data_IF_945118341652
#
_entry.id   IF_945118341652
#
_cell.length_a   1.000
_cell.length_b   1.000
_cell.length_c   1.000
_cell.angle_alpha   90.00
_cell.angle_beta   90.00
_cell.angle_gamma   90.00
#
_symmetry.space_group_name_H-M   'P 1'
#
loop_
_entity.id
_entity.type
_entity.pdbx_description
1 polymer ?
#
# COMPACT_ATOMS: atom_id res chain seq x y z
N UNK A 1 40.88 -16.21 -22.78
CA UNK A 1 41.17 -16.75 -21.72
C UNK A 1 40.94 -15.63 -20.83
N UNK A 2 39.34 -14.74 -20.59
CA UNK A 2 39.56 -13.64 -19.89
C UNK A 2 39.57 -13.62 -18.34
N UNK A 3 40.19 -12.88 -18.12
CA UNK A 3 41.15 -13.16 -16.33
C UNK A 3 40.27 -12.97 -15.39
N UNK A 4 40.09 -14.24 -14.37
CA UNK A 4 39.16 -14.29 -13.41
C UNK A 4 39.64 -12.87 -12.21
N UNK A 5 40.00 -12.00 -12.18
CA UNK A 5 40.26 -10.72 -11.44
C UNK A 5 38.88 -9.87 -11.13
N UNK A 6 38.27 -10.15 -11.56
CA UNK A 6 36.77 -8.78 -10.65
C UNK A 6 35.93 -8.85 -10.03
N UNK A 7 36.42 -10.25 -9.31
CA UNK A 7 35.25 -10.80 -8.28
C UNK A 7 35.37 -10.12 -6.91
N UNK A 8 36.35 -9.52 -6.74
CA UNK A 8 36.35 -9.06 -5.45
C UNK A 8 36.12 -7.58 -4.85
N UNK A 9 35.57 -7.07 -6.25
CA UNK A 9 34.82 -5.60 -5.79
C UNK A 9 33.81 -5.78 -6.41
N UNK A 10 33.28 -7.08 -6.67
CA UNK A 10 31.50 -7.01 -6.85
C UNK A 10 30.91 -6.48 -5.09
N UNK A 11 29.64 -5.71 -5.72
CA UNK A 11 29.03 -4.70 -4.20
C UNK A 11 28.76 -5.99 -3.41
N UNK A 12 27.70 -6.98 -4.88
CA UNK A 12 27.41 -8.52 -3.95
C UNK A 12 28.06 -9.34 -3.42
N UNK A 13 29.01 -9.03 -3.26
CA UNK A 13 30.19 -10.40 -2.57
C UNK A 13 29.85 -9.78 -1.07
N UNK A 14 30.32 -8.00 -1.12
CA UNK A 14 30.55 -7.50 -0.50
C UNK A 14 29.29 -7.41 0.78
N UNK A 15 28.60 -7.52 0.26
CA UNK A 15 26.87 -7.32 0.81
C UNK A 15 26.27 -9.04 1.79
N UNK A 16 26.91 -9.59 0.50
CA UNK A 16 27.11 -11.21 1.60
C UNK A 16 27.93 -11.98 2.34
N UNK A 17 29.16 -10.81 2.40
CA UNK A 17 30.47 -11.04 3.50
C UNK A 17 29.83 -10.79 4.92
N UNK A 18 28.75 -9.51 4.91
CA UNK A 18 28.55 -8.95 5.89
C UNK A 18 28.27 -10.22 7.05
N UNK A 19 28.75 -10.42 8.31
CA UNK A 19 28.01 -10.90 9.43
C UNK A 19 26.55 -10.17 9.91
N UNK A 20 25.67 -10.79 9.45
CA UNK A 20 24.36 -10.47 9.92
C UNK A 20 23.99 -10.88 11.91
N UNK A 21 23.86 -9.49 12.40
CA UNK A 21 23.41 -10.00 13.64
C UNK A 21 22.18 -11.35 13.72
N UNK A 22 22.39 -11.97 14.49
CA UNK A 22 21.90 -13.65 14.42
C UNK A 22 20.80 -13.16 15.55
N UNK A 23 19.48 -13.03 15.38
CA UNK A 23 18.29 -12.74 15.72
C UNK A 23 18.49 -13.81 16.46
N UNK A 24 17.77 -14.19 18.10
CA UNK A 24 17.25 -15.63 18.38
C UNK A 24 15.88 -15.80 17.98
N UNK A 25 15.25 -16.98 18.06
CA UNK A 25 14.05 -16.95 17.65
C UNK A 25 13.09 -16.96 18.74
N UNK A 26 12.02 -16.07 18.52
CA UNK A 26 10.51 -15.90 19.21
C UNK A 26 10.12 -16.85 19.41
N UNK A 27 10.20 -17.67 20.59
CA UNK A 27 9.06 -18.46 21.29
C UNK A 27 8.19 -18.12 21.04
N UNK A 28 7.02 -18.76 20.44
CA UNK A 28 5.40 -18.55 20.18
C UNK A 28 4.25 -19.76 20.94
N UNK A 29 5.12 -20.02 22.27
CA UNK A 29 4.49 -20.64 23.24
C UNK A 29 3.21 -19.83 23.84
N UNK A 30 1.99 -19.54 23.13
CA UNK A 30 0.65 -19.24 24.01
C UNK A 30 0.43 -20.95 25.32
N UNK A 31 0.49 -19.68 26.50
CA UNK A 31 0.60 -21.07 27.73
C UNK A 31 -1.03 -20.80 27.55
N UNK A 32 -1.35 -21.76 27.61
CA UNK A 32 -2.89 -21.70 27.72
C UNK A 32 -3.16 -22.20 29.87
N UNK A 33 -2.83 -21.02 30.30
CA UNK A 33 -3.28 -21.22 31.72
C UNK A 33 -4.89 -22.15 31.99
N UNK A 34 -4.54 -23.84 31.78
CA UNK A 34 -6.22 -24.06 32.70
C UNK A 34 -5.59 -24.16 34.25
N UNK A 35 -6.39 -23.09 34.55
CA UNK A 35 -6.56 -22.76 36.31
C UNK A 35 -7.73 -23.80 36.50
N UNK A 36 -7.72 -24.62 37.34
CA UNK A 36 -8.94 -25.40 38.10
C UNK A 36 -8.91 -24.71 39.40
N UNK A 37 -10.41 -24.29 39.20
CA UNK A 37 -11.26 -24.33 40.66
C UNK A 37 -11.07 -23.20 41.86
N UNK A 38 -11.96 -21.87 41.86
CA UNK A 38 -12.17 -21.59 43.06
C UNK A 38 -13.79 -21.31 42.48
N UNK A 39 -14.89 -21.78 43.96
CA UNK A 39 -15.96 -21.77 43.94
C UNK A 39 -16.99 -20.06 44.23
N UNK A 40 -18.21 -20.00 44.01
CA UNK A 40 -19.10 -19.44 43.99
C UNK A 40 -19.61 -18.43 43.38
N UNK A 41 -20.38 -18.07 42.50
CA UNK A 41 -22.09 -17.12 43.03
C UNK A 41 -23.01 -17.56 41.74
N UNK A 42 -24.10 -18.25 41.68
CA UNK A 42 -25.46 -18.25 41.06
C UNK A 42 -26.05 -17.19 40.10
N UNK A 43 -27.01 -18.06 39.33
CA UNK A 43 -27.69 -17.40 38.83
C UNK A 43 -28.28 -16.40 37.76
N UNK A 44 -28.56 -16.59 36.78
CA UNK A 44 -29.15 -17.03 35.87
C UNK A 44 -29.44 -17.52 34.89
N UNK A 45 -29.92 -18.57 34.66
CA UNK A 45 -30.36 -18.67 33.10
C UNK A 45 -31.84 -18.90 32.64
N UNK A 46 -31.49 -18.17 31.32
CA UNK A 46 -33.06 -17.42 30.68
C UNK A 46 -32.65 -17.81 29.37
N UNK A 47 -33.24 -19.35 29.15
CA UNK A 47 -33.26 -20.16 27.34
C UNK A 47 -34.43 -19.36 26.87
N UNK A 48 -33.69 -18.49 25.88
CA UNK A 48 -34.80 -18.30 24.72
C UNK A 48 -34.00 -18.71 23.49
N UNK A 49 -34.20 -19.59 22.77
CA UNK A 49 -33.73 -20.09 21.54
C UNK A 49 -34.72 -18.94 20.73
N UNK A 50 -34.17 -17.69 19.95
CA UNK A 50 -34.65 -17.33 18.80
C UNK A 50 -33.72 -17.27 17.73
N UNK A 51 -33.84 -18.47 16.84
CA UNK A 51 -33.29 -18.50 15.77
C UNK A 51 -33.75 -17.32 14.70
N UNK A 52 -33.17 -15.83 14.63
CA UNK A 52 -33.19 -15.22 13.44
C UNK A 52 -32.13 -16.05 12.20
N UNK A 53 -32.55 -17.42 11.38
CA UNK A 53 -31.58 -17.59 10.42
C UNK A 53 -31.88 -16.02 9.14
N UNK A 54 -31.00 -14.93 9.62
CA UNK A 54 -30.80 -14.32 8.05
C UNK A 54 -30.21 -15.40 7.50
N UNK A 55 -31.13 -15.46 6.45
CA UNK A 55 -30.27 -15.81 5.34
C UNK A 55 -29.50 -14.99 4.68
N UNK A 56 -28.34 -14.99 5.06
CA UNK A 56 -27.24 -14.74 4.06
C UNK A 56 -27.31 -15.14 2.74
N UNK A 57 -28.06 -14.60 1.72
CA UNK A 57 -27.50 -15.58 0.58
C UNK A 57 -26.19 -15.74 0.16
N UNK A 58 -25.23 -16.66 0.30
CA UNK A 58 -23.93 -17.05 0.31
C UNK A 58 -23.82 -16.29 -1.07
N UNK A 59 -23.28 -14.59 -1.32
CA UNK A 59 -22.80 -14.24 -2.53
C UNK A 59 -21.66 -15.47 -3.10
N UNK A 60 -21.70 -15.96 -4.35
CA UNK A 60 -20.94 -16.45 -4.73
C UNK A 60 -19.42 -15.74 -4.97
N UNK A 61 -18.63 -15.26 -4.30
CA UNK A 61 -17.71 -14.85 -4.58
C UNK A 61 -17.26 -15.87 -5.08
N UNK A 62 -17.20 -15.42 -6.38
CA UNK A 62 -16.50 -15.40 -7.73
C UNK A 62 -14.80 -15.02 -7.76
N UNK A 63 -14.04 -16.12 -7.77
CA UNK A 63 -12.51 -16.35 -7.41
C UNK A 63 -12.16 -15.10 -8.02
N UNK A 64 -12.38 -13.71 -7.98
CA UNK A 64 -11.46 -12.10 -8.43
C UNK A 64 -10.16 -12.24 -7.84
N UNK A 65 -9.60 -12.36 -7.81
CA UNK A 65 -7.89 -12.19 -7.72
C UNK A 65 -7.85 -11.01 -7.87
N UNK A 66 -7.51 -10.37 -6.69
CA UNK A 66 -7.58 -9.11 -6.18
C UNK A 66 -5.67 -8.67 -7.16
N UNK A 67 -5.26 -8.10 -7.41
CA UNK A 67 -3.57 -7.70 -7.61
C UNK A 67 -3.64 -6.36 -6.51
N UNK A 68 -2.85 -6.59 -5.54
CA UNK A 68 -2.06 -5.40 -4.70
C UNK A 68 -1.01 -4.67 -5.97
N UNK A 69 -1.24 -2.89 -5.83
CA UNK A 69 -0.46 -2.25 -6.22
C UNK A 69 -0.43 -1.10 -5.13
N UNK A 70 0.75 -0.35 -5.37
CA UNK A 70 0.83 1.28 -4.60
C UNK A 70 1.11 2.39 -5.38
N UNK A 71 -0.15 3.03 -5.14
CA UNK A 71 -0.84 4.39 -6.04
C UNK A 71 -0.11 5.79 -5.37
N UNK A 72 0.34 6.26 -6.00
CA UNK A 72 0.82 7.81 -5.61
C UNK A 72 0.14 8.85 -6.41
N UNK A 73 -0.35 9.84 -5.52
CA UNK A 73 -1.52 11.16 -5.83
C UNK A 73 -0.56 12.21 -5.16
N UNK A 74 -0.93 13.08 -5.92
CA UNK A 74 -1.13 14.62 -5.86
C UNK A 74 -1.58 14.84 -4.11
N UNK A 75 -1.21 15.07 -3.40
CA UNK A 75 -1.75 15.73 -2.06
C UNK A 75 -3.36 16.50 -2.09
N UNK A 76 -3.30 17.26 -2.89
CA UNK A 76 -4.55 18.06 -2.83
C UNK A 76 -5.48 17.20 -3.95
N UNK A 77 -5.00 15.92 -4.60
CA UNK A 77 -6.12 15.23 -5.14
C UNK A 77 -6.65 14.31 -4.50
N UNK A 78 -5.45 13.84 -3.70
CA UNK A 78 -5.72 12.91 -2.69
C UNK A 78 -6.84 13.08 -1.38
N UNK A 79 -6.92 14.25 -1.12
CA UNK A 79 -7.82 15.10 -0.03
C UNK A 79 -8.62 15.25 -0.39
N UNK A 80 -9.17 15.18 -1.92
CA UNK A 80 -10.64 15.41 -2.71
C UNK A 80 -10.86 14.12 -2.83
N UNK A 81 -10.45 13.01 -2.74
CA UNK A 81 -10.71 11.62 -3.14
C UNK A 81 -10.94 11.30 -1.87
N UNK A 82 -10.27 11.47 -1.02
CA UNK A 82 -10.67 10.89 0.50
C UNK A 82 -12.28 11.07 0.97
N UNK A 83 -12.26 12.90 0.81
CA UNK A 83 -13.75 12.95 1.07
C UNK A 83 -14.69 12.37 0.35
N UNK A 84 -14.69 12.45 -0.84
CA UNK A 84 -15.95 11.46 -1.72
C UNK A 84 -15.92 10.13 -1.46
N UNK A 85 -14.90 9.68 -0.99
CA UNK A 85 -14.99 8.18 -0.72
C UNK A 85 -15.59 7.78 0.49
N UNK A 86 -15.10 9.12 1.50
CA UNK A 86 -15.82 9.13 2.60
C UNK A 86 -17.36 8.92 2.86
N UNK A 87 -17.67 10.03 2.27
CA UNK A 87 -19.22 10.52 1.84
C UNK A 87 -20.18 9.33 1.05
N UNK A 88 -19.58 8.45 0.43
CA UNK A 88 -20.27 7.65 -0.69
C UNK A 88 -19.88 6.44 -0.03
N UNK A 89 -19.44 6.41 1.36
CA UNK A 89 -18.81 4.68 1.73
C UNK A 89 -18.22 3.42 0.75
N UNK A 90 -17.25 4.30 -0.55
CA UNK A 90 -16.46 3.46 -1.15
C UNK A 90 -15.24 3.39 -0.58
N UNK A 91 -14.46 3.16 -1.50
CA UNK A 91 -13.09 2.80 -0.98
C UNK A 91 -12.13 3.81 -2.22
N UNK A 92 -11.09 4.15 -2.40
CA UNK A 92 -10.43 4.38 -3.47
C UNK A 92 -9.75 3.68 -4.67
N UNK A 93 -10.01 1.92 -4.43
CA UNK A 93 -9.67 1.26 -5.52
C UNK A 93 -11.32 1.02 -6.03
N UNK A 94 -12.19 0.83 -5.67
CA UNK A 94 -13.29 0.58 -5.85
C UNK A 94 -14.15 1.78 -6.96
N UNK A 95 -13.98 2.78 -6.56
CA UNK A 95 -13.85 4.05 -7.14
C UNK A 95 -12.79 4.38 -8.64
N UNK A 96 -11.45 3.69 -8.56
CA UNK A 96 -11.06 3.55 -9.76
C UNK A 96 -11.34 2.52 -10.79
N UNK A 97 -11.75 1.53 -10.15
CA UNK A 97 -12.37 0.68 -10.79
C UNK A 97 -13.83 1.13 -11.58
N UNK A 98 -14.34 1.63 -10.82
CA UNK A 98 -15.37 2.43 -11.82
C UNK A 98 -15.50 3.00 -12.81
N UNK A 99 -14.55 3.89 -12.71
CA UNK A 99 -14.02 5.10 -13.40
C UNK A 99 -13.18 4.56 -14.31
N UNK A 100 -12.59 3.68 -14.44
CA UNK A 100 -12.27 2.76 -15.71
C UNK A 100 -13.13 2.21 -16.67
N UNK A 101 -14.30 1.46 -15.65
CA UNK A 101 -14.73 0.68 -16.74
C UNK A 101 -16.07 1.37 -17.24
N UNK A 102 -16.84 2.70 -16.64
CA UNK A 102 -17.22 4.04 -17.14
C UNK A 102 -16.44 5.16 -18.39
N UNK A 103 -15.01 4.56 -18.23
CA UNK A 103 -14.43 5.32 -19.27
C UNK A 103 -14.05 4.32 -20.96
N UNK A 104 -14.36 3.08 -20.19
CA UNK A 104 -14.23 1.97 -21.19
C UNK A 104 -15.43 1.81 -22.08
N UNK A 105 -16.23 2.34 -21.86
CA UNK A 105 -17.98 2.86 -22.22
C UNK A 105 -17.50 4.06 -23.40
N UNK A 106 -16.98 5.23 -23.28
CA UNK A 106 -17.10 6.66 -23.30
C UNK A 106 -15.78 6.73 -24.40
N UNK A 107 -15.54 6.75 -25.45
CA UNK A 107 -14.03 7.12 -25.71
C UNK A 107 -13.45 8.28 -25.56
N UNK A 108 -14.84 9.68 -26.07
CA UNK A 108 -14.29 10.54 -25.76
C UNK A 108 -14.12 10.71 -24.42
N UNK A 109 -14.67 10.46 -23.07
CA UNK A 109 -14.55 10.93 -21.85
C UNK A 109 -12.82 10.12 -21.43
N UNK A 110 -12.42 9.23 -22.32
CA UNK A 110 -11.11 8.31 -22.23
C UNK A 110 -10.43 9.00 -22.77
N UNK A 111 -10.09 9.75 -24.33
CA UNK A 111 -9.14 10.67 -24.91
C UNK A 111 -8.91 11.53 -23.72
N UNK A 112 -9.86 12.25 -23.28
CA UNK A 112 -9.76 13.43 -22.44
C UNK A 112 -9.29 12.90 -21.11
N UNK A 113 -9.31 12.18 -20.60
CA UNK A 113 -9.01 12.04 -19.38
C UNK A 113 -6.82 11.39 -19.69
N UNK A 114 -6.79 10.52 -20.92
CA UNK A 114 -5.93 10.03 -21.27
C UNK A 114 -5.05 11.45 -21.69
N UNK A 115 -5.78 12.47 -22.07
CA UNK A 115 -4.89 14.04 -22.38
C UNK A 115 -4.42 14.67 -21.17
N UNK A 116 -5.37 14.60 -20.52
CA UNK A 116 -4.85 15.61 -18.70
C UNK A 116 -4.09 14.90 -17.91
N UNK A 117 -4.18 13.56 -18.21
CA UNK A 117 -2.99 12.51 -17.33
C UNK A 117 -1.89 12.70 -18.17
N UNK A 118 -1.16 12.82 -19.89
CA UNK A 118 -0.37 13.01 -19.93
C UNK A 118 0.38 14.21 -19.51
N UNK A 119 -0.48 15.67 -19.43
CA UNK A 119 -0.14 16.62 -19.16
C UNK A 119 0.01 16.95 -17.85
N UNK A 120 -0.07 16.20 -16.31
CA UNK A 120 -0.06 15.97 -15.25
C UNK A 120 1.36 15.13 -15.04
N UNK A 121 1.69 13.87 -16.03
CA UNK A 121 2.44 13.05 -16.09
C UNK A 121 3.84 14.34 -16.44
N UNK A 122 3.18 14.69 -17.37
CA UNK A 122 4.72 16.08 -17.54
C UNK A 122 5.30 17.50 -16.86
N UNK A 123 3.93 17.65 -16.13
CA UNK A 123 4.22 18.17 -15.16
C UNK A 123 4.82 17.91 -13.53
N UNK A 124 4.98 16.58 -13.48
CA UNK A 124 5.61 15.72 -12.31
C UNK A 124 6.72 15.87 -12.67
N UNK A 125 7.16 15.31 -13.95
CA UNK A 125 8.69 15.36 -14.68
C UNK A 125 9.71 16.86 -14.07
N UNK A 126 8.64 17.67 -14.67
CA UNK A 126 9.61 18.40 -14.35
C UNK A 126 9.82 19.24 -12.86
N UNK A 127 8.57 19.00 -12.40
CA UNK A 127 8.79 19.54 -10.77
C UNK A 127 10.08 19.17 -9.72
N UNK A 128 9.83 16.98 -10.58
CA UNK A 128 11.17 16.25 -10.34
C UNK A 128 12.75 16.76 -10.41
N UNK A 129 12.38 17.20 -11.58
CA UNK A 129 13.43 17.76 -12.42
C UNK A 129 14.14 19.27 -11.51
N UNK A 130 13.34 20.31 -11.07
CA UNK A 130 13.64 21.33 -10.51
C UNK A 130 13.79 20.91 -9.05
N UNK A 131 13.44 19.58 -8.29
CA UNK A 131 13.67 19.56 -7.19
C UNK A 131 14.84 19.24 -7.06
N UNK A 132 15.09 18.21 -8.24
CA UNK A 132 16.94 17.68 -7.71
C UNK A 132 17.31 18.68 -8.48
N UNK A 133 17.68 19.81 -9.53
CA UNK A 133 18.43 20.87 -9.04
C UNK A 133 18.56 21.73 -8.65
N UNK A 134 17.62 22.01 -7.38
CA UNK A 134 17.23 22.96 -6.39
C UNK A 134 18.12 22.32 -5.20
N UNK A 135 17.90 21.03 -5.08
CA UNK A 135 18.71 20.61 -3.94
C UNK A 135 20.39 20.12 -4.23
N UNK A 136 20.55 20.26 -5.52
CA UNK A 136 22.28 19.93 -6.28
C UNK A 136 22.98 21.38 -5.84
N UNK A 137 22.21 22.23 -5.62
CA UNK A 137 22.35 23.99 -5.71
C UNK A 137 22.48 24.33 -4.43
N UNK A 138 21.98 23.46 -3.62
CA UNK A 138 22.32 23.78 -2.15
C UNK A 138 23.30 23.80 -2.05
N UNK A 139 24.16 22.86 -2.50
CA UNK A 139 25.55 21.99 -2.38
C UNK A 139 26.83 22.16 -2.96
N UNK A 140 26.55 23.28 -3.67
CA UNK A 140 27.33 24.06 -4.42
C UNK A 140 28.00 25.32 -3.69
N UNK A 141 29.36 25.31 -2.96
CA UNK A 141 29.69 26.23 -2.51
C UNK A 141 29.57 27.82 -3.52
N UNK A 142 29.20 28.59 -3.22
CA UNK A 142 29.18 30.15 -3.47
C UNK A 142 30.83 30.54 -3.94
N UNK A 143 31.23 30.02 -4.83
CA UNK A 143 32.48 30.27 -4.60
C UNK A 143 32.56 32.10 -4.65
N UNK A 144 33.12 32.06 -3.22
CA UNK A 144 33.71 33.60 -3.17
C UNK A 144 34.30 34.66 -3.73
N UNK A 145 34.37 35.10 -5.20
CA UNK A 145 34.81 35.90 -6.24
C UNK A 145 34.64 37.07 -5.28
N UNK A 146 36.11 37.66 -5.04
CA UNK A 146 36.35 38.98 -4.79
C UNK A 146 35.64 40.28 -5.76
#
# INVERSE_FOLDING_TARGET
MVSESQSQNDANSRLKARLRPSVPPRETSVFKKNDPETSNQSDQELSLAEQKNTSVKSIQVGSEKLVPFTLRVEDSVDKGLKILCTNEHITKETFLEAAYLICSEDEQVMQRIVEVAKSRRQKRRITGVQRRASSMSKYLPENQNE
#
